data_IF_540231329200
#
_entry.id   IF_540231329200
#
_cell.length_a   1.000
_cell.length_b   1.000
_cell.length_c   1.000
_cell.angle_alpha   90.00
_cell.angle_beta   90.00
_cell.angle_gamma   90.00
#
_symmetry.space_group_name_H-M   'P 1'
#
loop_
_entity.id
_entity.type
_entity.pdbx_description
1 polymer ?
#
# COMPACT_ATOMS: atom_id res chain seq x y z
N UNK A 1 7.17 -6.20 -5.25
CA UNK A 1 7.16 -4.72 -5.32
C UNK A 1 8.92 -4.44 -4.71
N UNK A 2 9.56 -3.48 -4.65
CA UNK A 2 11.09 -3.14 -4.26
C UNK A 2 11.16 -3.51 -2.66
N UNK A 3 12.01 -3.73 -1.96
CA UNK A 3 12.28 -3.67 -1.20
C UNK A 3 12.08 -2.34 -0.14
N UNK A 4 11.68 -1.84 0.98
CA UNK A 4 11.55 -0.59 1.36
C UNK A 4 11.73 -0.53 3.27
N UNK A 5 11.39 0.63 3.26
CA UNK A 5 11.22 0.63 4.89
C UNK A 5 9.16 1.85 5.12
N UNK A 6 8.91 0.83 6.20
CA UNK A 6 7.67 1.26 6.62
C UNK A 6 7.41 2.41 7.71
N UNK A 7 7.06 3.45 6.47
CA UNK A 7 7.34 5.20 7.09
C UNK A 7 6.20 5.62 7.86
N UNK A 8 5.04 5.35 7.42
CA UNK A 8 3.66 5.58 8.24
C UNK A 8 2.88 4.31 8.54
N UNK A 9 1.63 4.52 9.23
CA UNK A 9 0.44 3.20 8.78
C UNK A 9 -0.38 4.17 9.93
N UNK A 10 -1.81 4.14 9.38
CA UNK A 10 -2.67 5.30 9.68
C UNK A 10 -3.93 4.53 9.44
N UNK A 11 -4.69 4.75 10.43
CA UNK A 11 -6.31 4.74 10.35
C UNK A 11 -6.66 5.18 8.82
N UNK A 12 -7.45 4.52 8.32
CA UNK A 12 -8.54 4.56 6.95
C UNK A 12 -9.70 4.27 7.27
N UNK A 13 -10.20 4.38 6.55
CA UNK A 13 -12.27 4.07 5.70
C UNK A 13 -12.09 2.82 6.92
N UNK A 14 -11.54 1.88 5.84
CA UNK A 14 -12.12 0.50 5.77
C UNK A 14 -11.02 -0.36 6.49
N UNK A 15 -9.87 0.28 7.06
CA UNK A 15 -8.78 -0.94 7.73
C UNK A 15 -7.87 0.65 7.72
N UNK A 16 -6.24 0.22 8.00
CA UNK A 16 -5.35 1.01 7.90
C UNK A 16 -4.86 1.01 6.67
N UNK A 17 -3.74 2.22 6.52
CA UNK A 17 -3.11 2.03 5.04
C UNK A 17 -1.58 2.35 5.60
N UNK A 18 -0.67 1.40 5.03
CA UNK A 18 0.54 1.40 5.36
C UNK A 18 1.32 2.36 4.29
N UNK A 19 2.35 2.97 4.92
CA UNK A 19 3.12 4.13 3.36
C UNK A 19 4.44 3.44 3.72
N UNK A 20 5.29 2.93 2.70
CA UNK A 20 6.24 2.16 2.59
C UNK A 20 7.39 3.35 1.58
N UNK A 21 8.75 3.86 2.10
CA UNK A 21 9.19 4.36 0.92
C UNK A 21 10.23 3.27 0.70
N UNK A 22 11.17 3.51 -0.99
CA UNK A 22 12.08 2.40 -1.46
C UNK A 22 12.78 3.55 -1.70
N UNK A 23 13.92 2.99 -1.63
CA UNK A 23 15.09 3.83 -2.57
C UNK A 23 14.97 3.66 -3.80
N UNK A 24 16.14 4.09 -4.22
CA UNK A 24 16.06 4.25 -5.94
C UNK A 24 16.09 2.86 -6.84
N UNK A 25 14.98 2.82 -7.43
CA UNK A 25 15.67 1.94 -8.63
C UNK A 25 16.74 2.22 -9.33
N UNK A 26 16.91 1.36 -10.09
CA UNK A 26 18.47 1.29 -10.91
C UNK A 26 18.23 2.50 -12.38
N UNK A 27 16.64 3.15 -12.25
CA UNK A 27 15.95 4.22 -13.11
C UNK A 27 16.12 5.33 -12.92
N UNK A 28 17.09 5.50 -12.28
CA UNK A 28 16.95 7.47 -11.91
C UNK A 28 15.76 7.80 -11.38
N UNK A 29 14.78 7.80 -10.87
CA UNK A 29 13.64 8.49 -10.42
C UNK A 29 13.63 8.82 -9.50
N UNK A 30 15.00 8.44 -8.47
CA UNK A 30 14.84 8.84 -7.24
C UNK A 30 14.39 7.87 -5.99
N UNK A 31 13.83 8.09 -4.99
CA UNK A 31 13.06 7.84 -4.10
C UNK A 31 11.15 7.83 -4.25
N UNK A 32 10.88 6.77 -4.01
CA UNK A 32 9.21 6.59 -3.87
C UNK A 32 8.88 6.21 -2.78
N UNK A 33 7.18 6.47 -2.84
CA UNK A 33 6.32 5.90 -1.52
C UNK A 33 5.48 4.93 -2.60
N UNK A 34 4.86 3.80 -1.72
CA UNK A 34 3.89 2.93 -2.29
C UNK A 34 2.86 3.08 -0.91
N UNK A 35 2.09 3.33 -0.69
CA UNK A 35 0.27 2.99 -0.07
C UNK A 35 -0.39 2.12 -0.36
N UNK A 36 -0.28 1.21 0.72
CA UNK A 36 -1.59 0.27 0.53
C UNK A 36 -2.82 0.03 1.53
N UNK A 37 -3.90 0.00 1.47
CA UNK A 37 -4.42 0.91 1.92
C UNK A 37 -6.14 -0.27 2.33
N UNK A 38 -6.73 -0.27 3.12
CA UNK A 38 -7.58 -1.40 3.69
C UNK A 38 -7.69 -2.20 4.20
N UNK A 39 -6.14 -2.48 4.57
CA UNK A 39 -5.56 -3.81 4.95
C UNK A 39 -5.25 -3.93 6.65
N UNK A 40 -5.64 -5.04 7.33
CA UNK A 40 -4.93 -4.99 8.56
C UNK A 40 -3.52 -5.91 8.89
N UNK A 41 -2.80 -4.86 8.80
CA UNK A 41 -1.28 -4.95 9.02
C UNK A 41 -1.10 -6.27 10.10
N UNK A 42 0.18 -7.04 9.68
CA UNK A 42 0.50 -8.25 10.34
C UNK A 42 1.27 -7.65 12.26
N UNK A 43 1.32 -8.11 13.11
CA UNK A 43 1.96 -7.70 14.17
C UNK A 43 3.18 -7.18 14.53
N UNK A 44 4.07 -7.31 13.11
CA UNK A 44 5.48 -7.22 13.10
C UNK A 44 5.66 -6.15 12.22
N UNK A 45 4.46 -5.67 11.45
CA UNK A 45 4.44 -4.18 10.44
C UNK A 45 4.66 -2.90 11.12
N UNK A 46 5.76 -2.85 11.75
CA UNK A 46 5.64 -1.20 12.60
C UNK A 46 6.39 -0.32 11.38
N UNK A 47 5.85 1.21 12.19
CA UNK A 47 7.32 2.22 11.67
C UNK A 47 8.61 2.15 11.76
N UNK A 48 9.11 2.23 10.85
CA UNK A 48 10.66 1.74 10.48
C UNK A 48 11.16 0.48 10.02
N UNK A 49 10.28 -0.57 10.33
CA UNK A 49 10.14 -1.95 9.71
C UNK A 49 10.87 -2.44 8.13
N UNK A 50 11.87 -2.87 8.14
CA UNK A 50 12.22 -2.99 6.58
C UNK A 50 11.60 -4.12 5.93
N UNK A 51 11.26 -4.22 5.09
CA UNK A 51 10.34 -5.02 4.12
C UNK A 51 10.83 -5.51 3.08
N UNK A 52 11.22 -6.86 2.62
CA UNK A 52 11.75 -7.20 0.97
C UNK A 52 10.44 -7.56 0.29
N UNK A 53 10.82 -7.37 -0.95
CA UNK A 53 9.97 -7.93 -1.99
C UNK A 53 9.37 -9.29 -1.71
N UNK A 54 8.45 -9.60 -1.57
CA UNK A 54 8.16 -10.60 -1.40
C UNK A 54 7.10 -11.14 0.24
N UNK A 55 7.43 -9.83 0.99
CA UNK A 55 7.04 -10.24 2.11
C UNK A 55 5.67 -10.24 2.49
N UNK A 56 4.54 -10.89 3.28
CA UNK A 56 3.60 -10.79 3.82
C UNK A 56 3.63 -9.95 4.85
N UNK A 57 3.09 -8.12 4.25
CA UNK A 57 3.19 -7.25 5.37
C UNK A 57 1.41 -7.34 6.37
N UNK A 58 0.32 -7.78 4.93
CA UNK A 58 -1.12 -7.36 5.47
C UNK A 58 -2.26 -8.65 5.08
N UNK A 59 -2.62 -8.59 5.21
CA UNK A 59 -4.28 -9.17 4.93
C UNK A 59 -4.82 -7.65 4.45
N UNK A 60 -6.12 -8.28 3.58
CA UNK A 60 -7.44 -7.09 3.59
C UNK A 60 -8.02 -7.04 4.79
N UNK A 61 -8.68 -5.84 4.84
CA UNK A 61 -9.50 -5.49 6.30
C UNK A 61 -10.58 -6.06 5.98
N UNK A 62 -11.38 -6.25 6.97
CA UNK A 62 -12.64 -7.06 7.17
C UNK A 62 -13.48 -5.96 7.06
N UNK A 63 -14.43 -5.89 5.67
CA UNK A 63 -15.32 -4.83 5.37
C UNK A 63 -16.79 -4.94 5.97
N UNK A 64 -16.91 -6.29 6.50
CA UNK A 64 -18.04 -6.62 6.86
C UNK A 64 -19.14 -5.92 7.59
N UNK A 65 -18.37 -5.01 8.15
CA UNK A 65 -19.42 -4.03 10.10
C UNK A 65 -19.64 -2.37 8.71
N UNK A 66 -19.01 -2.34 7.56
CA UNK A 66 -19.39 -1.39 7.00
C UNK A 66 -20.96 -1.30 6.39
N UNK A 67 -21.88 -0.17 6.75
CA UNK A 67 -22.57 0.16 5.88
C UNK A 67 -22.76 0.35 4.48
N UNK A 68 -21.87 0.61 4.04
CA UNK A 68 -21.57 0.66 2.58
C UNK A 68 -21.33 -0.41 1.59
N UNK A 69 -22.01 -1.58 2.39
CA UNK A 69 -21.08 -3.07 1.84
C UNK A 69 -20.24 -3.13 0.56
N UNK A 70 -19.35 -2.50 0.91
CA UNK A 70 -17.92 -2.44 0.36
C UNK A 70 -17.45 -3.75 0.46
N UNK A 71 -17.14 -4.72 -0.54
CA UNK A 71 -16.05 -5.85 -0.68
C UNK A 71 -14.86 -5.53 -0.35
N UNK A 72 -13.77 -6.61 0.65
CA UNK A 72 -12.49 -6.27 0.66
C UNK A 72 -11.65 -5.97 -0.27
N UNK A 73 -10.86 -5.01 -0.40
CA UNK A 73 -9.99 -4.64 -1.33
C UNK A 73 -8.41 -3.86 -1.71
N UNK A 74 -7.75 -4.11 -2.07
CA UNK A 74 -6.50 -3.10 -2.03
C UNK A 74 -6.77 -2.07 -2.35
N UNK A 75 -6.65 -0.78 -2.09
CA UNK A 75 -6.29 0.28 -2.47
C UNK A 75 -4.84 0.45 -2.92
N UNK A 76 -4.49 0.21 -3.72
CA UNK A 76 -3.11 0.90 -4.27
C UNK A 76 -2.33 2.55 -4.45
N UNK A 77 -1.70 3.14 -3.92
CA UNK A 77 -1.05 4.12 -4.82
C UNK A 77 0.22 4.06 -4.60
N UNK A 78 0.98 4.93 -5.71
CA UNK A 78 2.29 4.94 -5.57
C UNK A 78 2.64 6.68 -6.22
N UNK A 79 4.03 6.75 -5.53
CA UNK A 79 4.23 8.64 -6.02
C UNK A 79 5.93 8.68 -5.51
N UNK A 80 5.78 10.29 -5.74
CA UNK A 80 7.48 10.78 -5.46
C UNK A 80 7.36 11.78 -4.15
N UNK A 81 7.85 11.65 -3.34
CA UNK A 81 7.68 12.27 -2.30
C UNK A 81 8.88 13.56 -2.22
N UNK A 82 8.52 14.28 -2.20
CA UNK A 82 9.11 15.39 -1.93
C UNK A 82 10.52 15.89 -0.70
N UNK A 83 11.84 16.12 -1.64
CA UNK A 83 12.90 15.93 -0.88
C UNK A 83 13.18 15.82 0.88
N UNK A 84 11.66 17.33 1.05
CA UNK A 84 11.67 17.85 2.72
C UNK A 84 10.61 16.56 3.31
N UNK A 85 10.38 15.42 2.80
CA UNK A 85 9.34 14.70 3.35
C UNK A 85 9.02 15.01 4.74
N UNK A 86 8.20 14.99 5.38
CA UNK A 86 8.08 14.57 7.01
C UNK A 86 6.81 13.43 6.96
N UNK A 87 7.29 12.43 7.80
CA UNK A 87 6.18 11.46 7.43
C UNK A 87 5.03 11.49 9.15
N UNK A 88 5.87 12.60 9.62
CA UNK A 88 5.04 12.74 11.14
C UNK A 88 3.43 12.86 10.35
N UNK A 89 2.61 12.77 11.32
CA UNK A 89 0.85 12.98 11.27
C UNK A 89 0.92 12.72 9.60
N UNK A 90 1.50 11.57 9.02
CA UNK A 90 1.26 11.40 8.13
C UNK A 90 -0.25 10.81 7.36
N UNK A 91 -1.08 11.15 6.52
CA UNK A 91 -2.47 10.52 6.34
C UNK A 91 -2.89 11.06 4.97
N UNK A 92 -4.05 10.63 4.91
CA UNK A 92 -4.49 11.00 3.16
C UNK A 92 -4.61 11.75 2.87
N UNK A 93 -4.65 13.06 3.07
CA UNK A 93 -4.44 14.85 3.34
C UNK A 93 -2.79 14.94 2.52
N UNK A 94 -2.10 14.10 3.49
CA UNK A 94 -0.38 14.26 3.11
C UNK A 94 -0.66 13.62 1.35
N UNK A 95 -0.71 12.38 1.08
CA UNK A 95 -0.77 11.91 -0.19
C UNK A 95 -1.30 12.78 -1.13
N UNK A 96 -2.56 13.36 -0.83
CA UNK A 96 -3.26 13.92 -1.70
C UNK A 96 -2.20 15.45 -1.84
N UNK A 97 -1.58 15.85 -0.89
CA UNK A 97 -1.10 17.45 -1.60
C UNK A 97 0.18 17.05 -2.30
N UNK A 98 -0.46 17.68 -3.82
CA UNK A 98 0.78 17.88 -4.77
C UNK A 98 2.47 18.30 -4.43
N UNK A 99 2.48 19.49 -3.33
CA UNK A 99 3.57 19.93 -2.54
C UNK A 99 4.44 18.80 -2.42
N UNK A 100 4.10 17.89 -1.26
CA UNK A 100 4.56 16.69 -0.62
C UNK A 100 4.73 15.60 -1.36
N UNK A 101 3.51 15.01 -2.27
CA UNK A 101 3.47 14.21 -3.43
C UNK A 101 3.38 13.99 -4.54
N UNK A 102 4.21 13.80 -5.63
CA UNK A 102 3.51 13.67 -6.84
C UNK A 102 3.00 12.31 -7.30
N UNK A 103 1.82 12.20 -7.47
CA UNK A 103 1.35 10.82 -7.43
C UNK A 103 1.33 10.53 -9.24
N UNK A 104 2.20 9.02 -9.31
CA UNK A 104 2.63 8.32 -10.23
C UNK A 104 1.32 7.30 -10.47
N UNK A 105 1.68 7.01 -12.18
CA UNK A 105 0.45 6.01 -12.32
C UNK A 105 1.01 4.40 -11.94
N UNK A 106 0.23 4.17 -11.63
CA UNK A 106 0.37 2.76 -10.78
C UNK A 106 0.85 1.33 -11.51
N UNK A 107 -0.05 1.07 -12.79
CA UNK A 107 0.22 -0.05 -13.52
C UNK A 107 1.12 -0.73 -13.93
N UNK A 108 2.16 0.64 -14.62
CA UNK A 108 3.37 -0.01 -15.26
C UNK A 108 4.13 -0.71 -14.17
N UNK A 109 3.89 -0.50 -12.68
CA UNK A 109 4.32 -1.16 -11.58
C UNK A 109 3.85 -2.93 -11.19
N UNK A 110 2.27 -2.59 -11.24
CA UNK A 110 1.67 -3.89 -10.88
C UNK A 110 1.14 -4.99 -11.94
N UNK A 111 1.73 -4.27 -13.21
CA UNK A 111 1.32 -4.86 -14.49
C UNK A 111 2.78 -5.89 -14.77
N UNK A 112 2.88 -6.88 -13.74
CA UNK A 112 3.75 -7.80 -13.32
C UNK A 112 3.14 -9.33 -13.54
N UNK A 113 3.88 -10.52 -13.09
CA UNK A 113 3.29 -11.95 -13.13
C UNK A 113 2.79 -11.42 -11.33
N UNK A 114 1.65 -11.75 -11.11
CA UNK A 114 1.57 -12.09 -9.30
C UNK A 114 1.25 -13.21 -8.57
N UNK A 115 1.68 -13.96 -7.96
CA UNK A 115 1.17 -14.93 -7.12
C UNK A 115 -0.24 -14.51 -6.01
N UNK A 116 -1.45 -14.75 -6.05
CA UNK A 116 -2.29 -14.90 -5.11
C UNK A 116 -2.20 -16.27 -4.34
N UNK A 117 -2.19 -15.30 -2.82
CA UNK A 117 -1.82 -16.27 -1.56
C UNK A 117 -3.22 -16.32 -1.16
N UNK A 118 -3.51 -17.52 -0.82
CA UNK A 118 -5.25 -17.87 -0.12
C UNK A 118 -5.13 -17.12 0.98
N UNK A 119 -6.24 -16.55 0.82
CA UNK A 119 -6.37 -15.97 2.53
C UNK A 119 -7.72 -16.15 2.94
N UNK A 120 -8.33 -18.04 3.06
CA UNK A 120 -8.87 -18.01 3.67
C UNK A 120 -10.78 -17.71 3.24
N UNK A 121 -10.32 -17.15 2.52
CA UNK A 121 -11.87 -16.19 1.63
C UNK A 121 -11.59 -16.89 0.46
N UNK A 122 -12.59 -17.50 -0.47
CA UNK A 122 -13.16 -17.57 -1.77
C UNK A 122 -13.76 -16.58 -2.46
N UNK A 123 -14.37 -15.38 -2.01
CA UNK A 123 -14.51 -14.89 -2.59
C UNK A 123 -13.96 -13.61 -2.92
N UNK A 124 -12.69 -13.39 -2.09
CA UNK A 124 -11.55 -12.61 -2.70
C UNK A 124 -10.87 -13.20 -3.90
N UNK A 125 -10.91 -14.56 -3.48
CA UNK A 125 -9.75 -15.28 -4.41
C UNK A 125 -10.78 -15.07 -6.10
N UNK A 126 -11.88 -15.17 -6.18
CA UNK A 126 -12.87 -15.26 -7.36
C UNK A 126 -12.51 -13.45 -8.08
N UNK A 127 -12.79 -12.17 -6.85
CA UNK A 127 -12.65 -11.14 -7.34
C UNK A 127 -11.31 -10.88 -8.17
N UNK A 128 -10.04 -11.19 -8.00
CA UNK A 128 -9.11 -11.07 -8.10
C UNK A 128 -8.34 -11.80 -9.45
N UNK A 129 -9.22 -12.98 -9.54
CA UNK A 129 -8.74 -13.95 -10.69
C UNK A 129 -9.62 -12.91 -12.22
N UNK A 130 -11.08 -12.39 -11.94
CA UNK A 130 -11.41 -11.58 -13.00
C UNK A 130 -10.94 -10.24 -13.24
N UNK A 131 -10.08 -9.42 -12.42
CA UNK A 131 -9.42 -8.17 -12.92
C UNK A 131 -8.11 -8.19 -13.50
N UNK A 132 -7.63 -9.25 -13.42
CA UNK A 132 -6.15 -9.28 -13.59
C UNK A 132 -6.37 -10.96 -14.79
#
# INVERSE_FOLDING_TARGET
MHNGVVKAIFKDYLGRAIIIEHEKIESSIGKFISAYAHTNPQADIKVGVRVKEGDIMATLADTSHSKAHILPHLHFSLGRPSESISYEGFVWNTMRNPEKIILADPLPVIDRPYQALEAGNSLCRELWSQKF
#
